data_IF_542479352342
#
_entry.id   IF_542479352342
#
_cell.length_a   1.000
_cell.length_b   1.000
_cell.length_c   1.000
_cell.angle_alpha   90.00
_cell.angle_beta   90.00
_cell.angle_gamma   90.00
#
_symmetry.space_group_name_H-M   'P 1'
#
loop_
_entity.id
_entity.type
_entity.pdbx_description
1 polymer ?
#
# COMPACT_ATOMS: atom_id res chain seq x y z
N UNK A 1 -23.90 16.80 -17.98
CA UNK A 1 -23.53 16.83 -16.97
C UNK A 1 -23.01 15.63 -16.66
N UNK A 2 -22.38 14.90 -16.36
CA UNK A 2 -21.85 13.71 -15.16
C UNK A 2 -22.37 14.41 -14.36
N UNK A 3 -23.18 13.52 -13.40
CA UNK A 3 -23.96 13.59 -12.20
C UNK A 3 -24.45 12.34 -11.64
N UNK A 4 -24.00 12.22 -9.99
CA UNK A 4 -24.49 11.13 -9.27
C UNK A 4 -23.35 10.48 -8.58
N UNK A 5 -23.18 9.52 -7.50
CA UNK A 5 -22.48 9.04 -6.61
C UNK A 5 -21.23 8.12 -7.34
N UNK A 6 -19.90 8.19 -6.65
CA UNK A 6 -18.89 7.15 -7.32
C UNK A 6 -18.43 6.99 -5.84
N UNK A 7 -18.44 5.42 -5.53
CA UNK A 7 -17.64 4.80 -4.29
C UNK A 7 -16.32 4.06 -4.74
N UNK A 8 -15.43 4.64 -3.98
CA UNK A 8 -14.13 3.97 -4.50
C UNK A 8 -13.90 3.29 -2.66
N UNK A 9 -13.20 2.28 -2.67
CA UNK A 9 -12.49 1.43 -1.49
C UNK A 9 -10.92 1.69 -1.75
N UNK A 10 -10.14 1.67 -0.90
CA UNK A 10 -8.74 1.65 -0.78
C UNK A 10 -8.19 1.31 0.86
N UNK A 11 -7.04 0.75 1.13
CA UNK A 11 -6.93 0.65 2.05
C UNK A 11 -6.31 2.13 2.15
N UNK A 12 -5.42 2.36 3.87
CA UNK A 12 -5.53 4.10 4.46
C UNK A 12 -3.96 4.39 4.16
N UNK A 13 -3.27 3.47 3.47
CA UNK A 13 -1.84 4.19 2.81
C UNK A 13 -2.40 4.89 1.28
N UNK A 14 -2.99 4.16 0.53
CA UNK A 14 -3.32 4.69 -0.76
C UNK A 14 -4.88 5.28 -0.77
N UNK A 15 -5.39 5.53 -0.03
CA UNK A 15 -6.24 6.49 0.14
C UNK A 15 -5.44 7.63 0.51
N UNK A 16 -4.62 8.22 1.35
CA UNK A 16 -4.09 9.37 1.71
C UNK A 16 -3.40 9.83 0.78
N UNK A 17 -2.48 8.90 0.30
CA UNK A 17 -1.22 9.24 -0.81
C UNK A 17 -1.76 9.29 -2.37
N UNK A 18 -2.75 8.88 -2.69
CA UNK A 18 -3.42 8.75 -3.81
C UNK A 18 -4.83 9.08 -4.46
N UNK A 19 -5.78 8.55 -3.48
CA UNK A 19 -7.17 8.25 -3.42
C UNK A 19 -7.37 9.61 -3.00
N UNK A 20 -7.74 10.13 -2.34
CA UNK A 20 -7.62 11.87 -1.73
C UNK A 20 -7.95 12.51 -2.90
N UNK A 21 -6.48 12.85 -2.89
CA UNK A 21 -5.77 13.97 -3.94
C UNK A 21 -6.58 13.69 -5.33
N UNK A 22 -6.99 12.37 -5.96
CA UNK A 22 -7.29 11.95 -7.10
C UNK A 22 -8.88 12.39 -7.06
N UNK A 23 -9.62 11.96 -6.05
CA UNK A 23 -11.12 12.20 -5.72
C UNK A 23 -11.37 14.26 -5.84
N UNK A 24 -10.34 14.32 -5.14
CA UNK A 24 -10.48 16.35 -5.06
C UNK A 24 -10.26 16.80 -6.42
N UNK A 25 -9.16 16.08 -6.75
CA UNK A 25 -9.10 17.09 -8.43
C UNK A 25 -10.19 16.67 -9.03
N UNK A 26 -10.96 15.68 -9.49
CA UNK A 26 -12.11 15.00 -10.27
C UNK A 26 -13.21 15.27 -9.65
N UNK A 27 -13.42 15.71 -8.59
CA UNK A 27 -14.68 16.27 -8.13
C UNK A 27 -14.61 17.94 -8.87
N UNK A 28 -13.66 18.89 -8.10
CA UNK A 28 -13.55 19.62 -8.44
C UNK A 28 -13.80 20.27 -10.23
N UNK A 29 -13.50 19.00 -10.97
CA UNK A 29 -13.78 19.23 -12.66
C UNK A 29 -15.29 19.25 -12.98
N UNK A 30 -15.81 18.11 -12.45
CA UNK A 30 -17.00 17.33 -12.31
C UNK A 30 -17.62 18.02 -11.15
N UNK A 31 -18.13 18.70 -11.16
CA UNK A 31 -18.68 19.49 -9.70
C UNK A 31 -20.24 18.71 -9.13
N UNK A 32 -20.99 18.07 -10.50
CA UNK A 32 -22.35 17.29 -10.39
C UNK A 32 -22.01 15.71 -9.96
N UNK A 33 -20.88 15.59 -9.55
CA UNK A 33 -20.54 14.13 -8.90
C UNK A 33 -20.14 14.28 -7.26
N UNK A 34 -20.63 13.31 -6.51
CA UNK A 34 -20.22 12.87 -5.55
C UNK A 34 -19.37 11.75 -5.07
N UNK A 35 -18.12 12.07 -4.85
CA UNK A 35 -17.34 10.88 -4.35
C UNK A 35 -17.35 10.60 -2.64
N UNK A 36 -17.83 9.11 -2.83
CA UNK A 36 -17.80 8.40 -1.73
C UNK A 36 -16.75 7.92 -1.46
N UNK A 37 -15.32 8.55 -0.70
CA UNK A 37 -14.40 7.10 -0.43
C UNK A 37 -14.46 6.41 0.97
N UNK A 38 -14.37 5.00 0.91
CA UNK A 38 -14.09 4.03 2.32
C UNK A 38 -13.30 2.97 2.18
N UNK A 39 -12.89 2.85 3.47
CA UNK A 39 -12.19 2.02 4.10
C UNK A 39 -12.28 0.54 3.76
N UNK A 40 -11.35 0.18 3.09
CA UNK A 40 -11.42 -0.94 2.63
C UNK A 40 -11.01 -2.15 3.76
N UNK A 41 -12.20 -2.93 4.56
CA UNK A 41 -12.20 -3.93 5.53
C UNK A 41 -12.33 -5.34 5.68
N UNK A 42 -12.28 -5.70 4.23
CA UNK A 42 -12.62 -7.22 3.68
C UNK A 42 -11.75 -7.59 2.54
N UNK A 43 -12.14 -8.65 2.08
CA UNK A 43 -12.01 -9.25 0.78
C UNK A 43 -12.32 -8.27 -0.76
N UNK A 44 -11.36 -8.34 -1.58
CA UNK A 44 -12.41 -8.04 -2.54
C UNK A 44 -13.35 -7.71 -3.73
N UNK A 45 -13.67 -9.14 -3.39
CA UNK A 45 -14.93 -10.06 -3.68
C UNK A 45 -16.29 -9.33 -3.03
N UNK A 46 -15.93 -9.81 -1.88
CA UNK A 46 -17.11 -8.80 -0.41
C UNK A 46 -17.37 -7.13 -1.00
N UNK A 47 -16.46 -6.48 -1.37
CA UNK A 47 -16.37 -4.81 -1.80
C UNK A 47 -17.31 -5.00 -3.59
N UNK A 48 -16.65 -5.85 -4.11
CA UNK A 48 -17.66 -5.71 -5.25
C UNK A 48 -18.63 -6.38 -5.58
N UNK A 49 -19.07 -6.79 -4.81
CA UNK A 49 -20.54 -8.01 -4.47
C UNK A 49 -21.60 -7.95 -3.82
N UNK A 50 -21.33 -6.77 -2.50
CA UNK A 50 -22.20 -6.78 -1.48
C UNK A 50 -24.05 -6.53 -2.26
N UNK A 51 -24.81 -6.88 -2.21
CA UNK A 51 -26.23 -7.34 -2.64
C UNK A 51 -27.11 -5.80 -2.37
N UNK A 52 -26.32 -4.83 -0.83
CA UNK A 52 -27.41 -3.87 -0.47
C UNK A 52 -26.89 -2.49 -1.88
N UNK A 53 -27.26 -2.23 -2.74
CA UNK A 53 -27.25 -0.66 -3.58
C UNK A 53 -26.38 0.25 -2.96
N UNK A 54 -25.38 0.16 -2.42
CA UNK A 54 -24.49 0.23 -1.93
C UNK A 54 -23.06 0.15 -2.45
N UNK A 55 -22.84 -1.12 -3.78
CA UNK A 55 -22.10 -1.73 -4.14
C UNK A 55 -20.95 -0.36 -4.53
N UNK A 56 -19.22 -0.82 -3.87
CA UNK A 56 -17.68 -0.35 -4.47
C UNK A 56 -18.00 0.05 -5.82
N UNK A 57 -17.86 1.13 -7.12
CA UNK A 57 -17.98 0.98 -7.91
C UNK A 57 -16.31 0.79 -8.42
N UNK A 58 -15.41 1.19 -7.45
CA UNK A 58 -13.82 1.18 -7.76
C UNK A 58 -12.72 0.37 -6.28
N UNK A 59 -12.19 0.03 -6.64
CA UNK A 59 -11.29 -1.12 -5.66
C UNK A 59 -10.18 -0.43 -5.67
N UNK A 60 -9.09 0.09 -5.25
CA UNK A 60 -7.67 0.48 -5.66
C UNK A 60 -7.22 -0.37 -4.60
N UNK A 61 -6.04 -1.64 -4.50
CA UNK A 61 -5.25 -2.34 -3.99
C UNK A 61 -4.20 -2.84 -4.35
N UNK A 62 -3.48 -3.54 -3.56
CA UNK A 62 -2.46 -4.34 -4.63
C UNK A 62 -3.16 -5.89 -5.05
N UNK A 63 -2.49 -6.03 -6.33
CA UNK A 63 -3.22 -7.23 -6.84
C UNK A 63 -3.29 -8.00 -6.23
N UNK A 64 -4.55 -8.68 -5.98
CA UNK A 64 -5.24 -9.63 -5.07
C UNK A 64 -4.83 -11.49 -5.10
N UNK A 65 -4.51 -12.08 -4.62
CA UNK A 65 -4.07 -13.72 -4.62
C UNK A 65 -5.02 -14.47 -4.99
N UNK A 66 -6.38 -13.95 -4.30
CA UNK A 66 -7.83 -14.60 -4.61
C UNK A 66 -8.52 -14.03 -5.75
N UNK A 67 -9.27 -15.12 -6.27
CA UNK A 67 -10.68 -14.88 -7.61
C UNK A 67 -11.14 -14.10 -7.37
N UNK A 68 -10.49 -13.53 -8.55
CA UNK A 68 -11.96 -12.00 -8.60
C UNK A 68 -13.11 -12.52 -8.96
N UNK A 69 -14.72 -12.15 -8.36
CA UNK A 69 -15.12 -12.43 -8.95
C UNK A 69 -16.05 -12.23 -10.38
N UNK A 70 -17.31 -12.91 -10.75
CA UNK A 70 -17.34 -13.04 -12.37
C UNK A 70 -17.83 -11.34 -12.50
N UNK A 71 -17.32 -11.16 -13.98
CA UNK A 71 -17.40 -9.66 -14.37
C UNK A 71 -16.58 -8.68 -13.66
N UNK A 72 -15.46 -8.91 -12.93
CA UNK A 72 -14.56 -7.98 -12.24
C UNK A 72 -13.34 -7.90 -13.41
N UNK A 73 -12.98 -6.26 -13.81
CA UNK A 73 -12.12 -6.09 -14.50
C UNK A 73 -11.00 -5.48 -13.42
N UNK A 74 -9.87 -5.93 -14.05
CA UNK A 74 -8.47 -5.49 -13.15
C UNK A 74 -7.29 -4.53 -13.91
N UNK A 75 -7.21 -3.52 -13.41
CA UNK A 75 -5.89 -2.60 -14.38
C UNK A 75 -4.63 -2.68 -13.65
N UNK A 76 -3.55 -3.30 -14.28
CA UNK A 76 -2.28 -2.97 -13.35
C UNK A 76 -1.89 -1.86 -13.78
N UNK A 77 -1.38 -0.95 -12.87
CA UNK A 77 -1.23 0.49 -12.25
C UNK A 77 0.39 0.30 -12.14
N UNK A 78 1.04 -0.43 -12.02
CA UNK A 78 2.62 -0.83 -12.03
C UNK A 78 3.07 -1.21 -10.43
N UNK A 79 4.33 -1.90 -10.27
CA UNK A 79 4.75 -2.06 -8.56
C UNK A 79 5.12 -1.34 -7.78
N UNK A 80 4.79 -1.63 -6.48
CA UNK A 80 5.00 -0.48 -5.39
C UNK A 80 6.34 -1.32 -4.92
N UNK A 81 7.30 -0.98 -4.72
CA UNK A 81 8.52 -1.86 -3.82
C UNK A 81 8.39 -1.65 -2.27
N UNK A 82 9.58 -2.63 -1.61
CA UNK A 82 8.84 -2.28 0.13
C UNK A 82 10.33 -2.66 0.98
N UNK A 83 10.59 -1.88 1.54
CA UNK A 83 12.10 -2.17 2.38
C UNK A 83 11.80 -2.09 3.97
N UNK A 84 12.76 -2.55 4.69
CA UNK A 84 12.82 -2.87 6.10
C UNK A 84 13.40 -1.72 6.83
N UNK A 85 12.59 -1.17 7.81
CA UNK A 85 12.59 0.41 8.14
C UNK A 85 12.95 0.36 9.62
N UNK A 86 13.20 0.97 10.18
CA UNK A 86 13.13 1.72 11.73
C UNK A 86 13.57 3.54 11.77
N UNK A 87 13.11 3.82 13.02
CA UNK A 87 13.55 5.13 13.52
C UNK A 87 14.72 4.74 14.32
N UNK A 88 15.93 5.80 13.89
CA UNK A 88 17.04 6.15 14.24
C UNK A 88 16.66 6.07 15.42
N UNK A 89 16.15 6.12 16.31
CA UNK A 89 16.02 6.08 18.39
C UNK A 89 15.98 4.61 18.89
N UNK A 90 15.20 4.43 17.55
CA UNK A 90 15.07 2.72 18.17
C UNK A 90 16.54 1.90 17.82
N UNK A 91 16.74 2.49 16.84
CA UNK A 91 18.43 1.75 16.68
C UNK A 91 19.16 2.16 17.78
N UNK A 92 19.04 3.31 17.93
CA UNK A 92 20.48 3.48 19.47
C UNK A 92 20.01 3.06 20.45
N UNK A 93 18.87 2.28 20.97
CA UNK A 93 18.84 1.46 22.02
C UNK A 93 18.35 0.12 21.46
N UNK A 94 18.31 -0.36 20.29
CA UNK A 94 18.20 -1.66 20.30
C UNK A 94 19.49 -2.16 19.41
N UNK A 95 20.08 -1.80 18.95
CA UNK A 95 21.03 -2.03 17.81
C UNK A 95 20.25 -2.16 16.65
N UNK A 96 20.97 -2.12 15.25
CA UNK A 96 20.90 -2.62 13.93
C UNK A 96 20.77 -4.10 13.64
N UNK A 97 19.80 -4.53 13.13
CA UNK A 97 20.01 -5.57 12.68
C UNK A 97 20.28 -5.73 11.02
N UNK A 98 21.17 -6.72 11.01
CA UNK A 98 22.11 -6.97 9.59
C UNK A 98 21.50 -7.81 8.71
N UNK A 99 20.54 -8.76 9.26
CA UNK A 99 20.12 -9.82 8.64
C UNK A 99 18.40 -10.54 9.47
N UNK A 100 17.76 -10.74 8.36
CA UNK A 100 16.60 -11.33 9.42
C UNK A 100 16.82 -12.26 10.36
N UNK A 101 17.96 -12.78 10.48
CA UNK A 101 17.83 -13.92 11.55
C UNK A 101 18.46 -13.15 13.23
N UNK A 102 18.83 -11.35 12.69
CA UNK A 102 18.58 -10.77 13.85
C UNK A 102 17.95 -10.25 14.65
N UNK A 103 16.75 -10.32 13.54
CA UNK A 103 15.12 -9.98 14.08
C UNK A 103 14.90 -10.44 15.84
N UNK A 104 15.36 -11.61 16.06
CA UNK A 104 15.10 -12.63 16.93
C UNK A 104 15.55 -11.53 18.61
N UNK A 105 16.05 -10.77 17.89
CA UNK A 105 16.06 -9.60 19.57
C UNK A 105 15.51 -8.66 19.24
N UNK A 106 14.90 -8.35 18.07
CA UNK A 106 13.74 -6.80 18.07
C UNK A 106 12.34 -7.19 18.28
N UNK A 107 11.61 -6.26 17.99
CA UNK A 107 10.36 -5.89 18.17
C UNK A 107 9.84 -5.68 16.07
N UNK A 108 8.96 -6.57 16.36
CA UNK A 108 8.03 -6.67 14.63
C UNK A 108 7.09 -5.75 14.83
N UNK A 109 6.98 -4.64 13.79
CA UNK A 109 5.69 -3.81 13.53
C UNK A 109 5.24 -4.60 12.35
N UNK A 110 4.09 -5.44 12.73
CA UNK A 110 3.64 -6.58 11.21
C UNK A 110 2.44 -5.82 11.09
N UNK A 111 1.88 -6.07 9.83
CA UNK A 111 0.79 -5.74 9.18
C UNK A 111 -0.13 -7.07 8.85
N UNK A 112 -1.34 -6.79 9.06
CA UNK A 112 -2.28 -8.19 8.98
C UNK A 112 -3.97 -7.26 8.18
N UNK A 113 -3.67 -7.12 6.93
CA UNK A 113 -4.42 -6.39 6.13
C UNK A 113 -5.31 -7.80 5.47
N UNK A 114 -6.43 -7.19 4.99
CA UNK A 114 -7.49 -8.39 4.30
C UNK A 114 -6.55 -9.02 3.26
N UNK A 115 -6.13 -8.16 2.33
CA UNK A 115 -5.03 -8.62 1.01
C UNK A 115 -3.30 -8.16 1.17
N UNK A 116 -3.18 -7.86 2.36
CA UNK A 116 -1.51 -8.07 2.84
C UNK A 116 -1.55 -7.83 4.18
N UNK A 117 -0.79 -9.10 4.40
CA UNK A 117 0.06 -9.51 5.62
C UNK A 117 1.61 -9.03 5.32
N UNK A 118 2.61 -8.72 6.22
CA UNK A 118 3.94 -8.98 6.52
C UNK A 118 4.52 -10.13 6.10
N UNK A 119 5.42 -9.71 5.16
CA UNK A 119 5.72 -11.34 5.12
C UNK A 119 6.67 -11.89 5.82
N UNK A 120 6.96 -12.91 5.95
CA UNK A 120 7.70 -14.17 6.70
C UNK A 120 9.18 -13.93 6.95
N UNK A 121 9.58 -14.13 5.09
CA UNK A 121 10.87 -14.08 4.91
C UNK A 121 11.46 -12.82 3.67
N UNK A 122 12.78 -12.59 3.74
CA UNK A 122 13.10 -12.03 3.43
C UNK A 122 14.49 -12.63 2.73
N UNK A 123 14.74 -12.11 0.87
CA UNK A 123 16.43 -12.49 0.15
C UNK A 123 17.02 -11.64 0.16
N UNK A 124 18.12 -12.24 -0.33
CA UNK A 124 19.44 -11.63 -0.52
C UNK A 124 20.31 -12.12 -1.33
N UNK A 125 20.57 -11.93 -2.67
CA UNK A 125 21.41 -12.18 -3.48
C UNK A 125 21.23 -14.10 -3.53
N UNK A 126 20.09 -14.60 -4.20
CA UNK A 126 19.55 -15.44 -4.05
C UNK A 126 19.74 -16.37 -2.52
N UNK A 127 19.62 -15.88 -1.71
CA UNK A 127 19.56 -16.42 0.15
C UNK A 127 18.17 -16.21 0.74
N UNK A 128 17.61 -17.14 1.67
CA UNK A 128 16.24 -16.52 1.68
C UNK A 128 16.19 -17.02 3.37
N UNK A 129 16.00 -16.22 4.09
CA UNK A 129 15.59 -16.58 5.55
C UNK A 129 14.89 -15.93 6.56
N UNK A 130 14.07 -16.69 7.50
CA UNK A 130 13.21 -15.90 8.16
C UNK A 130 13.27 -15.13 8.92
N UNK A 131 12.20 -14.36 8.97
CA UNK A 131 12.04 -13.30 10.29
C UNK A 131 11.09 -13.99 11.47
N UNK A 132 12.02 -14.09 12.67
CA UNK A 132 11.65 -14.43 13.82
C UNK A 132 11.68 -13.25 14.64
N UNK A 133 10.89 -12.86 15.72
CA UNK A 133 10.49 -11.92 16.43
C UNK A 133 10.62 -12.04 17.87
N UNK A 134 11.47 -11.67 18.56
CA UNK A 134 11.34 -11.24 20.22
C UNK A 134 9.94 -11.17 20.83
N UNK A 135 9.76 -9.83 20.35
CA UNK A 135 7.88 -9.82 20.54
C UNK A 135 7.11 -9.18 19.38
N UNK A 136 6.13 -9.06 19.23
CA UNK A 136 5.06 -8.69 17.72
C UNK A 136 4.45 -7.81 17.62
N UNK A 137 3.58 -6.62 17.73
CA UNK A 137 3.02 -5.33 17.47
C UNK A 137 2.39 -5.38 15.74
N UNK A 138 1.11 -5.62 16.08
CA UNK A 138 -0.17 -6.25 14.54
C UNK A 138 -0.56 -4.98 14.46
N UNK A 139 -0.54 -4.27 12.91
CA UNK A 139 -1.75 -3.27 12.72
C UNK A 139 -2.69 -3.86 11.77
N UNK A 140 -3.87 -3.45 11.57
CA UNK A 140 -4.49 -3.62 10.36
C UNK A 140 -4.27 -2.46 9.65
N UNK A 141 -3.44 -1.09 10.01
CA UNK A 141 -3.26 -0.37 8.73
C UNK A 141 -2.11 0.28 8.83
N UNK A 142 -1.37 0.46 7.65
CA UNK A 142 0.32 0.85 7.46
C UNK A 142 0.51 2.27 7.96
N UNK A 143 -0.89 3.02 7.56
CA UNK A 143 -0.14 4.35 8.56
C UNK A 143 0.00 4.11 10.02
N UNK A 144 -0.77 3.27 10.81
CA UNK A 144 -0.72 2.89 12.15
C UNK A 144 0.85 2.42 12.73
N UNK A 145 1.11 1.30 11.21
CA UNK A 145 2.33 0.85 11.53
C UNK A 145 3.55 1.77 11.49
N UNK A 146 3.49 2.62 10.49
CA UNK A 146 4.15 3.87 10.50
C UNK A 146 4.56 4.74 11.35
N UNK A 147 3.58 5.01 12.58
CA UNK A 147 3.13 5.78 13.23
C UNK A 147 3.96 5.45 14.35
N UNK A 148 4.00 3.71 14.79
CA UNK A 148 4.60 3.30 15.98
C UNK A 148 5.95 3.00 15.17
N UNK A 149 6.45 2.66 14.40
CA UNK A 149 8.07 2.80 13.89
C UNK A 149 8.38 4.01 14.28
N UNK A 150 7.49 5.52 14.01
CA UNK A 150 8.10 7.12 14.37
C UNK A 150 8.13 7.53 15.58
N UNK A 151 7.76 6.55 16.52
CA UNK A 151 7.55 6.29 17.96
C UNK A 151 8.57 5.35 18.73
N UNK A 152 9.08 4.52 17.55
CA UNK A 152 10.20 4.31 18.34
C UNK A 152 10.15 2.62 18.29
N UNK A 153 9.16 2.65 17.94
CA UNK A 153 8.48 1.01 19.27
C UNK A 153 9.02 -0.27 18.11
N UNK A 154 9.63 -0.37 16.99
CA UNK A 154 10.41 -1.44 16.19
C UNK A 154 10.85 -0.99 14.93
N UNK A 155 10.85 -2.51 14.11
CA UNK A 155 10.71 -2.59 12.77
C UNK A 155 9.77 -3.26 12.11
N UNK A 156 9.10 -2.54 10.52
CA UNK A 156 8.70 -2.74 9.99
C UNK A 156 9.37 -3.14 9.19
N UNK A 157 9.07 -4.73 9.03
CA UNK A 157 9.75 -5.75 7.65
C UNK A 157 9.74 -5.53 6.17
N UNK A 158 8.89 -4.55 6.21
CA UNK A 158 8.43 -4.52 4.51
C UNK A 158 7.23 -3.21 4.47
N UNK A 159 7.70 -2.19 4.63
CA UNK A 159 7.15 -0.78 4.87
C UNK A 159 6.73 -0.54 3.31
N UNK A 160 5.51 -0.07 2.44
CA UNK A 160 5.60 0.44 1.25
C UNK A 160 6.58 1.49 1.04
N UNK A 161 7.36 1.73 -0.01
CA UNK A 161 8.08 2.35 -0.45
C UNK A 161 7.67 4.05 -0.61
N UNK A 162 6.50 3.92 -0.72
CA UNK A 162 5.43 5.40 -0.95
C UNK A 162 5.09 6.28 0.63
N UNK A 163 4.78 5.04 1.66
CA UNK A 163 4.61 5.29 3.29
C UNK A 163 5.79 5.66 3.63
N UNK A 164 7.23 5.54 3.09
CA UNK A 164 8.12 5.93 3.92
C UNK A 164 9.24 7.05 3.18
N UNK A 165 9.31 7.23 2.17
CA UNK A 165 10.19 8.03 0.97
C UNK A 165 10.35 9.61 1.60
N UNK A 166 9.47 10.01 2.36
CA UNK A 166 9.39 11.46 2.41
C UNK A 166 10.24 11.57 3.70
N UNK A 167 9.86 10.29 4.50
CA UNK A 167 10.37 9.90 5.98
C UNK A 167 12.27 9.49 6.04
N UNK A 168 12.37 8.66 5.05
CA UNK A 168 13.96 8.34 4.28
C UNK A 168 14.50 9.70 4.14
N UNK A 169 13.99 10.81 3.65
CA UNK A 169 14.56 11.69 2.85
C UNK A 169 15.26 12.78 4.13
N UNK A 170 14.61 13.19 4.97
CA UNK A 170 14.60 13.66 5.82
C UNK A 170 15.23 13.14 7.07
N UNK A 171 15.44 11.46 7.28
CA UNK A 171 15.87 10.66 8.29
C UNK A 171 15.27 10.60 9.33
N UNK A 172 13.79 10.62 9.60
CA UNK A 172 13.42 10.15 10.51
C UNK A 172 13.00 8.54 10.87
N UNK A 173 12.69 8.06 8.99
CA UNK A 173 12.97 6.34 8.64
C UNK A 173 14.22 6.12 8.27
N UNK A 174 14.99 5.03 8.65
CA UNK A 174 16.32 4.48 7.95
C UNK A 174 16.01 2.81 7.93
N UNK A 175 16.26 2.60 6.55
CA UNK A 175 16.68 1.08 6.10
C UNK A 175 17.10 0.42 6.90
N UNK A 176 16.91 -0.64 7.42
CA UNK A 176 17.86 -1.71 8.04
C UNK A 176 17.47 -2.97 7.08
N UNK A 177 18.77 -4.06 7.51
CA UNK A 177 18.66 -5.42 6.98
C UNK A 177 18.93 -5.08 5.44
N UNK A 178 19.50 -4.38 5.35
CA UNK A 178 20.11 -3.58 3.59
C UNK A 178 20.37 -4.57 2.75
N UNK A 179 19.60 -4.67 1.75
CA UNK A 179 19.47 -5.34 0.50
C UNK A 179 19.06 -7.30 0.41
N UNK A 180 18.30 -6.79 1.61
CA UNK A 180 17.04 -8.18 2.08
C UNK A 180 15.77 -7.48 1.83
N UNK A 181 15.29 -8.28 0.62
CA UNK A 181 13.90 -7.88 0.14
C UNK A 181 12.88 -8.74 0.24
N UNK A 182 11.90 -8.42 -0.13
CA UNK A 182 10.56 -9.01 -0.48
C UNK A 182 10.38 -8.85 -1.93
N UNK A 183 9.56 -9.44 -3.19
CA UNK A 183 9.10 -9.01 -4.08
C UNK A 183 8.25 -8.03 -4.22
N UNK A 184 7.85 -7.24 -5.05
CA UNK A 184 7.28 -6.01 -5.09
C UNK A 184 5.59 -6.62 -5.89
N UNK A 185 4.91 -5.71 -5.20
CA UNK A 185 3.32 -6.03 -6.01
C UNK A 185 3.42 -5.15 -6.65
N UNK A 186 1.89 -5.20 -7.72
CA UNK A 186 1.66 -4.43 -8.51
C UNK A 186 0.41 -3.68 -7.63
N UNK A 187 0.03 -2.54 -8.27
CA UNK A 187 -1.32 -1.80 -7.79
C UNK A 187 -2.31 -1.58 -8.88
N UNK A 188 -3.00 -1.46 -8.59
CA UNK A 188 -4.85 -2.09 -9.68
C UNK A 188 -6.12 -1.51 -9.36
N UNK A 189 -5.99 -1.24 -10.38
CA UNK A 189 -7.55 -0.38 -9.90
C UNK A 189 -8.57 -1.33 -10.43
N UNK A 190 -9.40 -2.11 -9.67
CA UNK A 190 -10.62 -3.27 -9.71
C UNK A 190 -12.07 -2.34 -9.77
N UNK A 191 -12.87 -2.99 -10.50
CA UNK A 191 -13.51 -2.25 -11.40
C UNK A 191 -14.71 -3.78 -11.66
N UNK A 192 -15.89 -3.62 -12.04
CA UNK A 192 -17.13 -4.37 -12.75
C UNK A 192 -17.49 -3.96 -14.11
N UNK A 193 -17.73 -5.07 -15.03
CA UNK A 193 -18.34 -4.46 -16.10
C UNK A 193 -20.12 -3.48 -15.70
N UNK A 194 -20.41 -4.25 -15.13
CA UNK A 194 -21.45 -3.15 -14.20
C UNK A 194 -21.50 -1.92 -14.08
N UNK A 195 -20.31 -1.64 -12.93
CA UNK A 195 -20.13 -0.80 -12.85
C UNK A 195 -19.79 0.48 -14.00
N UNK A 196 -19.02 -0.13 -14.52
CA UNK A 196 -18.33 0.83 -16.02
C UNK A 196 -19.39 1.03 -17.22
N UNK A 197 -20.73 0.40 -16.75
CA UNK A 197 -22.15 1.29 -17.45
C UNK A 197 -22.17 2.10 -16.98
N UNK A 198 -21.68 3.20 -15.99
CA UNK A 198 -21.88 4.22 -15.54
C UNK A 198 -21.43 4.87 -16.17
N UNK A 199 -21.26 6.13 -17.04
CA UNK A 199 -20.36 7.25 -17.44
C UNK A 199 -19.40 7.25 -16.29
N UNK A 200 -20.41 8.15 -15.62
CA UNK A 200 -19.03 8.78 -14.26
C UNK A 200 -18.10 7.82 -13.94
N UNK A 201 -18.22 6.73 -13.79
CA UNK A 201 -17.74 5.41 -13.23
C UNK A 201 -16.53 4.87 -14.02
N UNK A 202 -16.89 5.13 -14.87
CA UNK A 202 -15.61 4.60 -16.18
C UNK A 202 -14.54 6.06 -16.42
N UNK A 203 -15.03 6.97 -16.62
CA UNK A 203 -13.76 8.27 -16.51
C UNK A 203 -13.73 8.62 -15.32
N UNK A 204 -13.62 8.10 -13.83
CA UNK A 204 -13.24 8.22 -12.59
C UNK A 204 -12.29 6.89 -12.63
N UNK A 205 -12.73 5.99 -12.92
CA UNK A 205 -11.28 4.97 -13.01
C UNK A 205 -10.24 4.48 -14.48
N UNK A 206 -11.06 5.37 -15.53
CA UNK A 206 -10.12 5.54 -16.14
C UNK A 206 -8.81 6.83 -15.85
N UNK A 207 -9.21 8.29 -15.26
CA UNK A 207 -8.92 9.07 -14.67
C UNK A 207 -7.90 8.36 -13.50
N UNK A 208 -8.38 7.53 -12.39
CA UNK A 208 -7.50 7.01 -11.67
C UNK A 208 -6.57 5.93 -11.85
N UNK A 209 -6.54 5.47 -13.28
CA UNK A 209 -5.63 4.37 -13.74
C UNK A 209 -4.56 5.21 -14.42
N UNK A 210 -4.66 6.34 -14.76
CA UNK A 210 -3.55 6.97 -15.28
C UNK A 210 -2.95 7.85 -14.14
N UNK A 211 -3.32 8.43 -12.83
CA UNK A 211 -2.72 8.58 -11.79
C UNK A 211 -1.81 7.63 -11.16
N UNK A 212 -2.64 6.58 -11.19
CA UNK A 212 -2.00 5.67 -10.43
C UNK A 212 -0.53 5.22 -11.40
N UNK A 213 -0.80 4.73 -12.33
CA UNK A 213 0.39 4.85 -13.09
C UNK A 213 1.53 5.50 -13.25
N UNK A 214 1.20 6.83 -13.00
CA UNK A 214 2.36 7.92 -13.03
C UNK A 214 2.64 7.69 -11.62
N UNK A 215 2.01 7.53 -10.38
CA UNK A 215 2.23 7.61 -9.14
C UNK A 215 3.01 6.22 -8.98
N UNK A 216 3.29 5.56 -9.62
CA UNK A 216 3.90 4.28 -9.14
C UNK A 216 5.18 4.34 -9.99
N UNK A 217 5.37 4.67 -11.43
CA UNK A 217 6.27 5.30 -11.89
C UNK A 217 7.56 6.45 -11.07
N UNK A 218 6.67 7.53 -11.01
CA UNK A 218 7.58 8.18 -9.58
C UNK A 218 8.26 7.47 -8.91
N UNK A 219 7.18 6.63 -7.77
CA UNK A 219 8.13 5.98 -6.91
C UNK A 219 9.06 4.74 -7.22
N UNK A 220 8.51 3.94 -8.62
CA UNK A 220 9.60 3.45 -8.68
C UNK A 220 10.87 4.19 -9.34
N UNK A 221 10.93 5.55 -9.67
CA UNK A 221 11.98 6.08 -10.10
C UNK A 221 13.23 6.42 -9.31
N UNK A 222 12.51 6.90 -7.92
CA UNK A 222 12.59 7.26 -6.61
C UNK A 222 13.36 6.00 -5.63
N UNK A 223 13.06 5.05 -5.78
CA UNK A 223 13.58 3.97 -5.42
C UNK A 223 14.86 3.30 -5.31
N UNK A 224 15.10 3.63 -7.24
CA UNK A 224 15.94 3.01 -7.86
C UNK A 224 17.02 3.92 -7.76
N UNK A 225 16.49 5.53 -7.88
CA UNK A 225 17.65 6.43 -7.55
C UNK A 225 18.22 6.89 -6.08
N UNK A 226 17.48 6.21 -5.14
CA UNK A 226 17.64 6.32 -3.59
C UNK A 226 19.14 5.51 -3.41
N UNK A 227 20.21 6.02 -2.49
CA UNK A 227 21.52 5.84 -2.22
C UNK A 227 21.36 4.37 -1.87
N UNK A 228 22.57 3.35 -2.85
CA UNK A 228 22.19 1.63 -2.67
C UNK A 228 22.94 1.60 -1.06
N UNK A 229 24.00 2.79 -0.81
CA UNK A 229 24.35 2.68 0.09
C UNK A 229 23.33 2.70 1.41
N UNK A 230 21.97 3.00 1.44
CA UNK A 230 21.52 3.34 2.16
C UNK A 230 20.17 2.24 2.29
N UNK A 231 20.23 1.34 0.92
CA UNK A 231 19.07 0.34 1.11
C UNK A 231 19.66 -1.32 1.16
#
# INVERSE_FOLDING_TARGET
SLTGPIHVASTAGFRESLIVPSAVEFQMKHPGISIEVKDMVSGVSEFLTTPDNESNDIVFMYRPSDELPEGAILRDCGPMHFIACASPAYLTQQGEPERPSDCMRHTGLLLRLPNRTSVSYLSKNGVTEKLDWKQTMAFTSQVNARDALLLGAGIVPDMAFDQCVDYLKDGRIVPVMRGWTRPPRHCCVITTEKALRKKRVRLFADWLTVRATKYTDEMNKAFFSFPRKGL
#
